data_IF_312201127878
#
_entry.id   IF_312201127878
#
_cell.length_a   1.000
_cell.length_b   1.000
_cell.length_c   1.000
_cell.angle_alpha   90.00
_cell.angle_beta   90.00
_cell.angle_gamma   90.00
#
_symmetry.space_group_name_H-M   'P 1'
#
loop_
_entity.id
_entity.type
_entity.pdbx_description
1 polymer ?
#
# COMPACT_ATOMS: atom_id res chain seq x y z
N UNK A 1 -7.41 -4.34 -33.36
CA UNK A 1 -8.14 -5.76 -33.49
C UNK A 1 -8.76 -6.20 -32.61
N UNK A 2 -10.47 -6.57 -32.80
CA UNK A 2 -11.11 -7.76 -31.84
C UNK A 2 -11.20 -8.79 -31.75
N UNK A 3 -10.88 -9.22 -30.34
CA UNK A 3 -10.21 -9.76 -29.37
C UNK A 3 -11.54 -11.13 -29.87
N UNK A 4 -11.18 -12.38 -30.34
CA UNK A 4 -12.13 -13.06 -30.38
C UNK A 4 -11.45 -14.33 -29.87
N UNK A 5 -11.82 -14.54 -28.33
CA UNK A 5 -11.67 -15.26 -28.09
C UNK A 5 -10.91 -17.26 -28.21
N UNK A 6 -10.59 -17.97 -28.05
CA UNK A 6 -10.87 -19.40 -28.85
C UNK A 6 -12.03 -20.45 -28.06
N UNK A 7 -12.91 -20.37 -28.71
CA UNK A 7 -14.05 -21.25 -28.38
C UNK A 7 -15.20 -20.46 -28.43
N UNK A 8 -15.41 -19.45 -29.02
CA UNK A 8 -16.98 -18.59 -29.31
C UNK A 8 -17.69 -19.82 -30.47
N UNK A 9 -18.20 -20.96 -29.91
CA UNK A 9 -19.57 -21.41 -30.38
C UNK A 9 -20.48 -20.97 -29.73
N UNK A 10 -21.19 -20.51 -30.03
CA UNK A 10 -22.81 -20.00 -28.93
C UNK A 10 -23.47 -21.30 -29.13
N UNK A 11 -23.81 -22.06 -28.27
CA UNK A 11 -24.37 -23.56 -27.94
C UNK A 11 -25.96 -23.11 -28.30
N UNK A 12 -26.37 -23.67 -29.87
CA UNK A 12 -27.50 -23.85 -30.06
C UNK A 12 -28.39 -24.91 -29.31
N UNK A 13 -28.58 -24.17 -27.91
CA UNK A 13 -28.98 -25.37 -26.68
C UNK A 13 -31.06 -24.25 -27.07
N UNK A 14 -32.18 -24.40 -27.12
CA UNK A 14 -32.82 -24.16 -26.62
C UNK A 14 -32.66 -24.62 -25.45
N UNK A 15 -32.32 -24.76 -23.95
CA UNK A 15 -32.52 -25.07 -22.51
C UNK A 15 -31.45 -23.78 -21.80
N UNK A 16 -32.71 -22.72 -21.31
CA UNK A 16 -32.18 -21.56 -20.47
C UNK A 16 -30.97 -21.99 -19.93
N UNK A 17 -31.04 -22.59 -18.99
CA UNK A 17 -30.08 -22.92 -17.92
C UNK A 17 -28.85 -23.36 -18.75
N UNK A 18 -28.60 -24.00 -19.96
CA UNK A 18 -27.52 -24.00 -20.33
C UNK A 18 -26.51 -23.23 -21.37
N UNK A 19 -27.72 -22.03 -21.54
CA UNK A 19 -27.40 -20.57 -22.01
C UNK A 19 -26.94 -19.63 -21.11
N UNK A 20 -27.46 -20.01 -19.37
CA UNK A 20 -26.47 -19.30 -18.16
C UNK A 20 -25.63 -19.73 -18.17
N UNK A 21 -25.30 -21.50 -17.80
CA UNK A 21 -23.92 -21.98 -18.12
C UNK A 21 -22.90 -21.24 -18.83
N UNK A 22 -23.19 -20.86 -20.29
CA UNK A 22 -21.68 -21.27 -21.21
C UNK A 22 -21.92 -19.20 -21.04
N UNK A 23 -22.47 -18.45 -20.51
CA UNK A 23 -22.54 -17.22 -20.50
C UNK A 23 -21.64 -16.84 -19.64
N UNK A 24 -21.82 -17.70 -17.97
CA UNK A 24 -21.09 -17.48 -16.42
C UNK A 24 -19.53 -17.94 -17.12
N UNK A 25 -19.35 -19.29 -17.45
CA UNK A 25 -18.23 -19.65 -18.03
C UNK A 25 -17.45 -18.54 -18.93
N UNK A 26 -18.12 -18.02 -19.95
CA UNK A 26 -17.43 -17.30 -20.80
C UNK A 26 -16.90 -15.88 -20.14
N UNK A 27 -17.44 -15.47 -18.91
CA UNK A 27 -17.02 -14.68 -18.23
C UNK A 27 -15.98 -14.80 -17.44
N UNK A 28 -16.39 -15.83 -16.60
CA UNK A 28 -14.82 -16.10 -16.21
C UNK A 28 -13.79 -16.89 -16.56
N UNK A 29 -13.68 -17.57 -17.51
CA UNK A 29 -12.84 -18.06 -18.29
C UNK A 29 -12.02 -16.44 -18.92
N UNK A 30 -12.43 -15.88 -19.70
CA UNK A 30 -12.50 -14.34 -19.95
C UNK A 30 -11.68 -13.37 -18.64
N UNK A 31 -12.21 -13.37 -17.45
CA UNK A 31 -11.37 -12.79 -16.01
C UNK A 31 -10.46 -13.45 -16.02
N UNK A 32 -10.28 -14.50 -15.92
CA UNK A 32 -9.11 -15.49 -15.92
C UNK A 32 -8.08 -15.14 -16.38
N UNK A 33 -8.64 -14.89 -17.90
CA UNK A 33 -7.24 -14.93 -18.77
C UNK A 33 -6.99 -13.30 -18.81
N UNK A 34 -7.98 -12.19 -18.94
CA UNK A 34 -7.41 -10.99 -18.99
C UNK A 34 -6.88 -10.45 -17.40
N UNK A 35 -7.72 -10.84 -16.26
CA UNK A 35 -6.99 -10.39 -15.41
C UNK A 35 -6.66 -11.78 -13.81
N UNK A 36 -5.77 -12.43 -14.09
CA UNK A 36 -5.67 -13.52 -13.08
C UNK A 36 -5.59 -13.16 -12.14
N UNK A 37 -6.14 -14.09 -11.03
CA UNK A 37 -6.14 -13.78 -9.46
C UNK A 37 -4.61 -14.02 -8.88
N UNK A 38 -4.08 -13.12 -9.03
CA UNK A 38 -2.32 -13.17 -8.09
C UNK A 38 -2.64 -13.31 -7.19
N UNK A 39 -2.16 -13.88 -5.95
CA UNK A 39 -2.39 -14.04 -4.77
C UNK A 39 -0.85 -13.24 -4.19
N UNK A 40 -0.70 -12.37 -4.39
CA UNK A 40 0.25 -11.08 -4.01
C UNK A 40 0.33 -11.44 -1.87
N UNK A 41 1.49 -12.76 -2.34
CA UNK A 41 2.08 -12.58 -0.94
C UNK A 41 2.83 -10.68 -0.45
N UNK A 42 2.13 -10.88 0.39
CA UNK A 42 2.30 -9.00 1.50
C UNK A 42 3.83 -9.40 1.49
N UNK A 43 4.43 -8.78 0.75
CA UNK A 43 6.13 -8.72 1.49
C UNK A 43 5.76 -8.57 2.81
N UNK A 44 6.06 -8.99 3.63
CA UNK A 44 6.84 -8.76 4.92
C UNK A 44 7.96 -7.59 4.59
N UNK A 45 7.13 -6.63 4.34
CA UNK A 45 7.77 -5.16 4.50
C UNK A 45 8.53 -4.75 5.92
N UNK A 46 9.90 -5.31 5.50
CA UNK A 46 10.38 -5.30 7.14
C UNK A 46 10.22 -4.35 7.73
N UNK A 47 9.02 -4.58 9.03
CA UNK A 47 8.92 -3.21 9.58
C UNK A 47 9.73 -2.10 10.13
N UNK A 48 9.87 -1.06 9.59
CA UNK A 48 11.21 -0.40 10.14
C UNK A 48 11.06 -0.37 11.59
N UNK A 49 11.49 -1.10 12.06
CA UNK A 49 11.61 -1.23 13.79
C UNK A 49 11.42 0.17 14.52
N UNK A 50 12.02 0.99 14.22
CA UNK A 50 12.00 2.21 14.83
C UNK A 50 10.74 3.55 14.27
N UNK A 51 10.15 2.54 13.59
CA UNK A 51 8.76 3.27 12.91
C UNK A 51 7.70 3.06 13.66
N UNK A 52 7.13 3.53 15.10
CA UNK A 52 6.09 3.11 15.95
C UNK A 52 4.74 4.07 15.19
N UNK A 53 3.82 3.59 16.21
CA UNK A 53 2.29 4.12 16.05
C UNK A 53 2.08 5.79 15.93
N UNK A 54 3.29 6.37 16.45
CA UNK A 54 2.72 7.75 17.08
C UNK A 54 3.11 8.40 15.58
N UNK A 55 4.46 8.04 15.10
CA UNK A 55 5.20 8.75 13.92
C UNK A 55 4.40 7.96 12.79
N UNK A 56 3.47 7.57 12.95
CA UNK A 56 2.53 7.10 11.72
C UNK A 56 1.41 7.94 11.81
N UNK A 57 1.30 8.23 12.88
CA UNK A 57 -0.18 8.85 13.12
C UNK A 57 0.29 10.45 12.38
N UNK A 58 2.02 10.85 13.54
CA UNK A 58 2.05 12.00 12.80
C UNK A 58 2.34 11.95 11.00
N UNK A 59 3.06 11.17 10.58
CA UNK A 59 3.18 11.43 8.55
C UNK A 59 1.45 11.36 8.07
N UNK A 60 0.42 10.92 9.22
CA UNK A 60 -1.19 10.99 8.32
C UNK A 60 -1.72 12.29 8.75
N UNK A 61 -0.81 13.46 10.18
CA UNK A 61 -1.79 14.68 9.84
C UNK A 61 -0.67 15.06 9.33
N UNK A 62 0.43 14.84 8.87
CA UNK A 62 0.92 15.68 7.90
C UNK A 62 0.52 15.65 6.44
N UNK A 63 -0.01 14.62 6.21
CA UNK A 63 -0.58 14.92 5.02
C UNK A 63 -2.04 15.46 4.83
N UNK A 64 -2.75 15.74 6.23
CA UNK A 64 -4.30 16.30 5.98
C UNK A 64 -3.30 17.59 6.04
N UNK A 65 -2.55 18.16 6.67
CA UNK A 65 -2.33 19.47 6.77
C UNK A 65 -1.88 20.25 5.45
N UNK A 66 -1.26 19.16 4.30
CA UNK A 66 -0.63 19.13 3.07
C UNK A 66 -2.16 19.84 2.27
N UNK A 67 -2.85 18.70 2.57
CA UNK A 67 -4.12 18.81 1.74
C UNK A 67 -5.28 19.75 2.21
N UNK A 68 -5.05 20.59 3.30
CA UNK A 68 -5.28 21.52 3.89
C UNK A 68 -5.13 22.86 3.00
N UNK A 69 -3.75 22.93 2.88
CA UNK A 69 -2.89 24.31 2.30
C UNK A 69 -3.30 23.55 0.99
N UNK A 70 -3.09 22.84 0.31
CA UNK A 70 -3.22 22.67 -1.38
C UNK A 70 -4.87 23.55 -1.41
N UNK A 71 -5.58 23.12 -0.45
CA UNK A 71 -7.08 23.50 -1.24
C UNK A 71 -7.06 25.13 -0.81
N UNK A 72 -6.71 25.75 0.45
CA UNK A 72 -6.79 26.81 1.12
C UNK A 72 -5.88 27.49 0.35
N UNK A 73 -4.99 27.29 0.16
CA UNK A 73 -3.74 28.50 -0.13
C UNK A 73 -3.38 29.88 0.83
N UNK A 74 -4.12 29.38 2.39
CA UNK A 74 -3.82 30.45 3.45
C UNK A 74 -2.06 30.40 3.94
N UNK A 75 -1.24 31.32 4.04
CA UNK A 75 -0.06 31.22 4.99
C UNK A 75 -0.16 30.85 6.05
N UNK A 76 -1.05 30.59 6.79
CA UNK A 76 -1.12 29.77 8.41
C UNK A 76 -1.58 28.73 7.94
N UNK A 77 -2.24 28.23 7.14
CA UNK A 77 -1.53 26.46 6.94
C UNK A 77 -0.89 25.90 6.16
N UNK A 78 0.21 26.87 5.65
CA UNK A 78 1.37 26.50 4.58
C UNK A 78 2.65 26.65 6.26
N UNK A 79 2.51 27.11 7.22
CA UNK A 79 3.00 27.42 8.68
C UNK A 79 3.03 26.06 9.51
N UNK A 80 1.62 25.80 9.48
CA UNK A 80 1.25 24.41 10.04
C UNK A 80 1.51 23.31 9.24
N UNK A 81 1.51 23.18 7.74
CA UNK A 81 1.80 22.09 7.52
C UNK A 81 3.66 22.02 7.98
N UNK A 82 4.65 23.09 7.63
CA UNK A 82 6.12 23.26 8.00
C UNK A 82 5.94 22.94 9.12
N UNK A 83 5.53 23.36 10.44
CA UNK A 83 5.77 22.41 11.79
C UNK A 83 5.64 21.15 11.78
N UNK A 84 4.36 20.81 11.64
CA UNK A 84 4.20 19.57 11.70
C UNK A 84 5.08 18.20 10.64
N UNK A 85 6.05 18.77 9.08
CA UNK A 85 6.68 18.26 8.74
C UNK A 85 7.84 18.13 9.51
N UNK A 86 8.23 19.56 10.33
CA UNK A 86 9.46 19.74 10.98
C UNK A 86 9.38 18.35 12.60
N UNK A 87 8.38 18.19 12.83
CA UNK A 87 7.66 17.52 14.02
C UNK A 87 8.34 15.85 13.58
N UNK A 88 7.88 15.63 12.75
CA UNK A 88 7.03 14.12 11.85
C UNK A 88 8.96 13.88 11.66
N UNK A 89 9.91 15.00 11.02
CA UNK A 89 11.15 14.33 10.77
C UNK A 89 12.08 14.33 12.15
N UNK A 90 12.07 15.16 13.14
CA UNK A 90 12.35 15.08 14.61
C UNK A 90 11.62 13.68 15.21
N UNK A 91 10.76 13.15 15.20
CA UNK A 91 10.40 11.90 15.52
C UNK A 91 11.22 10.73 15.07
N UNK A 92 11.41 10.91 13.78
CA UNK A 92 11.82 9.98 12.99
C UNK A 92 13.11 9.82 13.01
N UNK A 93 13.75 10.53 13.07
CA UNK A 93 15.28 11.20 13.84
C UNK A 93 15.45 10.27 15.11
N UNK A 94 14.57 11.12 16.35
CA UNK A 94 15.07 10.38 17.55
C UNK A 94 14.59 8.91 17.40
N UNK A 95 13.49 8.49 16.81
CA UNK A 95 13.66 6.80 17.45
C UNK A 95 14.43 6.31 16.45
N UNK A 96 14.73 6.69 15.53
CA UNK A 96 16.09 5.88 14.67
C UNK A 96 17.66 5.82 15.82
N UNK A 97 17.83 7.03 16.36
CA UNK A 97 18.88 7.45 17.08
C UNK A 97 18.39 6.31 18.35
N UNK A 98 17.53 6.21 19.18
CA UNK A 98 16.98 5.61 20.03
C UNK A 98 17.18 4.08 19.40
N UNK A 99 16.59 3.64 18.38
CA UNK A 99 16.96 2.31 18.23
C UNK A 99 18.27 1.77 18.03
N UNK A 100 19.40 2.19 17.15
CA UNK A 100 20.33 2.19 16.65
C UNK A 100 21.19 2.02 18.10
N UNK A 101 21.10 3.30 18.83
CA UNK A 101 21.82 3.18 20.62
C UNK A 101 21.77 1.94 21.52
N UNK A 102 20.32 1.99 21.34
CA UNK A 102 20.03 0.65 21.87
C UNK A 102 20.53 -0.68 21.60
N UNK A 103 21.15 -0.92 19.83
CA UNK A 103 21.25 -2.12 19.91
C UNK A 103 22.78 -1.93 19.97
N UNK A 104 23.79 -1.20 19.52
CA UNK A 104 24.88 -0.72 19.99
C UNK A 104 24.97 -0.87 21.27
N UNK A 105 24.12 -0.65 22.03
CA UNK A 105 24.56 -0.81 23.47
C UNK A 105 24.53 -2.06 24.24
N UNK A 106 23.38 -3.04 23.42
CA UNK A 106 23.39 -4.28 23.45
C UNK A 106 24.02 -5.20 23.42
N UNK A 107 25.24 -4.73 22.34
CA UNK A 107 26.17 -5.74 21.55
C UNK A 107 27.62 -5.45 21.72
N UNK A 108 27.57 -4.29 22.37
CA UNK A 108 28.85 -3.50 22.95
C UNK A 108 29.92 -4.36 23.28
N UNK A 109 30.16 -5.85 23.54
CA UNK A 109 31.18 -6.75 23.87
C UNK A 109 31.02 -8.27 22.88
N UNK A 110 30.33 -7.40 21.49
CA UNK A 110 30.56 -8.08 20.66
C UNK A 110 30.56 -7.34 19.37
N UNK A 111 32.09 -7.55 19.42
CA UNK A 111 32.77 -6.53 18.15
C UNK A 111 32.43 -6.90 16.66
N UNK A 112 31.64 -8.59 16.48
CA UNK A 112 31.37 -9.11 15.07
C UNK A 112 29.79 -8.80 15.13
N UNK A 113 29.20 -8.45 15.97
CA UNK A 113 27.52 -8.00 15.58
C UNK A 113 27.15 -7.11 14.43
N UNK A 114 27.94 -6.28 14.41
CA UNK A 114 27.16 -4.59 13.72
C UNK A 114 28.14 -5.14 12.26
#
# INVERSE_FOLDING_TARGET
>A
TRFNPPGSVFPDSSNTNDLVDYFNYQCSSTLDLIAPLKNRQNSKTRKQPWLNDSIRSCKKNCRRAERRWKKSRLQVHFVAMKELLRLYNRMVKDARTCHFSALISAHQDNPRFL
#
